data_IF_128482857316
#
_entry.id   IF_128482857316
#
_cell.length_a   1.000
_cell.length_b   1.000
_cell.length_c   1.000
_cell.angle_alpha   90.00
_cell.angle_beta   90.00
_cell.angle_gamma   90.00
#
_symmetry.space_group_name_H-M   'P 1'
#
loop_
_entity.id
_entity.type
_entity.pdbx_description
1 polymer ?
#
# COMPACT_ATOMS: atom_id res chain seq x y z
N UNK A 1 -8.85 -13.71 -1.09
CA UNK A 1 -9.81 -12.92 -0.80
C UNK A 1 -9.23 -11.48 -0.11
N UNK A 2 -8.96 -10.76 -0.40
CA UNK A 2 -8.69 -10.16 0.70
C UNK A 2 -9.79 -9.31 1.36
N UNK A 3 -10.39 -9.74 2.46
CA UNK A 3 -11.09 -9.96 3.15
C UNK A 3 -11.93 -8.82 3.48
N UNK A 4 -11.32 -7.36 3.81
CA UNK A 4 -12.31 -6.06 4.30
C UNK A 4 -11.49 -5.32 3.63
N UNK A 5 -12.04 -4.56 2.07
CA UNK A 5 -11.64 -3.19 1.57
C UNK A 5 -12.72 -2.27 2.53
N UNK A 6 -12.46 -2.11 3.99
CA UNK A 6 -13.41 -0.97 4.54
C UNK A 6 -13.86 0.00 3.95
N UNK A 7 -12.68 1.24 3.32
CA UNK A 7 -13.20 2.76 2.42
C UNK A 7 -12.09 2.76 1.06
N UNK A 8 -12.90 2.98 0.23
CA UNK A 8 -12.16 3.62 -1.51
C UNK A 8 -12.43 4.65 -1.38
N UNK A 9 -11.71 5.64 -1.72
CA UNK A 9 -11.73 7.18 -2.77
C UNK A 9 -11.81 6.85 -3.70
N UNK A 10 -12.90 7.18 -5.03
CA UNK A 10 -12.90 7.42 -6.33
C UNK A 10 -13.00 8.76 -6.78
N UNK A 11 -12.38 9.06 -7.72
CA UNK A 11 -11.81 10.71 -8.33
C UNK A 11 -12.07 10.55 -9.74
N UNK A 12 -12.97 11.16 -10.18
CA UNK A 12 -13.09 11.31 -12.15
C UNK A 12 -12.29 12.83 -12.32
N UNK A 13 -11.20 12.54 -12.88
CA UNK A 13 -10.56 13.25 -13.52
C UNK A 13 -11.07 14.46 -14.70
N UNK A 14 -12.63 14.33 -14.81
CA UNK A 14 -13.46 15.37 -15.62
C UNK A 14 -14.88 15.38 -14.93
N UNK A 15 -15.36 16.36 -14.90
CA UNK A 15 -17.11 16.53 -14.43
C UNK A 15 -17.64 15.37 -14.91
N UNK A 16 -17.19 14.70 -16.00
CA UNK A 16 -17.69 13.43 -16.42
C UNK A 16 -18.09 11.79 -14.82
N UNK A 17 -19.64 11.82 -14.53
CA UNK A 17 -19.41 10.73 -13.40
C UNK A 17 -19.89 9.78 -14.26
N UNK A 18 -19.15 9.32 -15.38
CA UNK A 18 -19.48 8.01 -16.58
C UNK A 18 -18.05 7.44 -16.66
N UNK A 19 -17.86 6.34 -16.18
CA UNK A 19 -16.76 5.51 -16.89
C UNK A 19 -16.18 5.96 -18.25
N UNK A 20 -17.53 5.80 -18.99
CA UNK A 20 -17.07 5.72 -20.70
C UNK A 20 -17.76 7.00 -21.14
N UNK A 21 -16.97 8.51 -20.80
CA UNK A 21 -17.48 9.48 -22.05
C UNK A 21 -16.90 9.04 -23.28
N UNK A 22 -17.54 9.98 -24.23
CA UNK A 22 -16.70 10.35 -25.93
C UNK A 22 -15.22 10.57 -25.77
N UNK A 23 -14.90 11.38 -24.41
CA UNK A 23 -13.01 11.63 -24.73
C UNK A 23 -12.28 10.63 -23.73
N UNK A 24 -13.01 10.13 -23.48
CA UNK A 24 -12.65 9.02 -22.31
C UNK A 24 -12.49 9.65 -21.03
N UNK A 25 -12.16 8.57 -19.63
CA UNK A 25 -12.14 9.21 -18.72
C UNK A 25 -11.08 8.60 -17.59
N UNK A 26 -10.25 9.21 -16.82
CA UNK A 26 -9.20 8.53 -15.87
C UNK A 26 -9.59 8.52 -14.50
N UNK A 27 -10.20 7.47 -14.09
CA UNK A 27 -10.88 7.16 -12.66
C UNK A 27 -9.96 6.73 -11.86
N UNK A 28 -9.48 7.39 -10.72
CA UNK A 28 -8.24 7.12 -9.74
C UNK A 28 -9.02 6.19 -8.34
N UNK A 29 -8.76 5.44 -8.36
CA UNK A 29 -9.00 4.84 -7.27
C UNK A 29 -7.77 4.59 -5.95
N UNK A 30 -8.26 5.20 -4.73
CA UNK A 30 -6.90 5.28 -3.58
C UNK A 30 -8.06 4.34 -2.55
N UNK A 31 -7.01 3.42 -2.13
CA UNK A 31 -7.50 2.60 -0.92
C UNK A 31 -6.74 3.01 0.16
N UNK A 32 -7.54 3.34 0.87
CA UNK A 32 -6.92 4.31 2.31
C UNK A 32 -6.97 3.27 3.62
N UNK A 33 -7.50 2.31 3.63
CA UNK A 33 -7.06 1.12 4.63
C UNK A 33 -6.28 0.11 4.50
N UNK A 34 -5.68 -0.15 3.32
CA UNK A 34 -5.60 -1.57 3.20
C UNK A 34 -3.96 -0.80 2.72
N UNK A 35 -2.75 -1.09 3.82
CA UNK A 35 -1.55 -0.89 3.62
C UNK A 35 -0.49 -1.69 2.70
N UNK A 36 0.01 -1.25 2.43
CA UNK A 36 1.30 -1.84 1.56
C UNK A 36 1.03 -1.72 0.13
N UNK A 37 1.64 -2.59 -1.13
CA UNK A 37 1.33 -2.73 -2.15
C UNK A 37 0.62 -3.87 -2.62
N UNK A 38 -0.73 -2.91 -2.93
CA UNK A 38 -2.16 -4.09 -3.34
C UNK A 38 -1.60 -4.42 -4.90
N UNK A 39 -2.43 -5.27 -4.89
CA UNK A 39 -2.39 -6.20 -6.15
C UNK A 39 -2.99 -5.08 -6.96
N UNK A 40 -2.29 -4.99 -8.49
CA UNK A 40 -3.49 -4.07 -9.83
C UNK A 40 -4.62 -4.49 -9.86
N UNK A 41 -5.78 -3.65 -9.83
CA UNK A 41 -7.07 -3.83 -10.14
C UNK A 41 -7.18 -4.30 -11.62
N UNK A 42 -8.30 -5.61 -11.36
CA UNK A 42 -8.35 -6.25 -12.82
C UNK A 42 -9.71 -5.67 -12.83
N UNK A 43 -9.86 -4.55 -13.95
CA UNK A 43 -11.36 -4.45 -14.47
C UNK A 43 -11.91 -5.20 -14.97
N UNK A 44 -13.26 -5.66 -15.08
CA UNK A 44 -13.71 -6.51 -15.98
C UNK A 44 -14.95 -5.08 -17.37
N UNK A 45 -13.88 -5.47 -18.71
CA UNK A 45 -14.55 -4.43 -19.57
C UNK A 45 -15.92 -5.14 -20.37
N UNK A 46 -16.66 -6.18 -20.05
CA UNK A 46 -17.60 -6.99 -20.43
C UNK A 46 -18.85 -5.86 -20.32
N UNK A 47 -19.04 -5.11 -18.94
CA UNK A 47 -19.73 -4.27 -18.66
C UNK A 47 -19.78 -3.09 -19.47
N UNK A 48 -18.77 -2.76 -19.71
CA UNK A 48 -18.83 -1.39 -20.71
C UNK A 48 -19.17 -1.10 -21.65
N UNK A 49 -20.41 -0.46 -22.16
CA UNK A 49 -21.09 -0.21 -23.00
C UNK A 49 -20.90 1.18 -23.46
N UNK A 50 -20.41 1.63 -24.70
CA UNK A 50 -20.31 2.68 -25.35
C UNK A 50 -21.40 2.57 -26.50
N UNK A 51 -23.17 2.66 -25.90
CA UNK A 51 -23.96 3.35 -26.80
C UNK A 51 -23.99 4.73 -27.39
N UNK A 52 -24.18 4.59 -28.98
CA UNK A 52 -24.64 5.90 -29.84
C UNK A 52 -23.54 6.30 -30.43
N UNK A 53 -21.89 5.98 -30.77
CA UNK A 53 -20.72 6.36 -31.49
C UNK A 53 -20.15 5.46 -31.96
N UNK A 54 -20.30 4.08 -31.95
CA UNK A 54 -19.49 3.08 -32.60
C UNK A 54 -18.17 3.11 -32.36
N UNK A 55 -18.15 3.07 -31.03
CA UNK A 55 -16.24 2.93 -30.91
C UNK A 55 -15.88 1.56 -29.86
N UNK A 56 -15.09 1.59 -29.89
CA UNK A 56 -13.91 -0.02 -29.07
C UNK A 56 -13.76 0.66 -27.80
N UNK A 57 -14.52 0.23 -27.01
CA UNK A 57 -13.78 0.11 -25.27
C UNK A 57 -12.46 -0.22 -24.96
N UNK A 58 -11.66 0.78 -24.48
CA UNK A 58 -10.65 0.10 -24.04
C UNK A 58 -10.27 0.71 -22.72
N UNK A 59 -10.08 -0.25 -21.80
CA UNK A 59 -9.99 -0.01 -20.19
C UNK A 59 -8.03 -0.61 -20.27
N UNK A 60 -7.41 0.35 -19.13
CA UNK A 60 -6.62 0.57 -19.09
C UNK A 60 -6.27 0.66 -17.67
N UNK A 61 -5.59 -0.27 -17.09
CA UNK A 61 -5.26 -0.18 -15.05
C UNK A 61 -3.74 -0.34 -15.65
N UNK A 62 -3.40 0.84 -14.04
CA UNK A 62 -1.81 1.33 -13.62
C UNK A 62 -1.96 1.36 -12.69
N UNK A 63 -1.16 1.50 -11.97
CA UNK A 63 -0.65 1.56 -10.70
C UNK A 63 -0.07 2.97 -10.95
N UNK A 64 -0.54 4.59 -9.97
CA UNK A 64 -0.03 5.95 -10.25
C UNK A 64 0.92 5.71 -9.04
N UNK A 65 0.61 5.31 -7.78
CA UNK A 65 1.36 5.88 -6.49
C UNK A 65 1.44 4.47 -5.74
N UNK A 66 2.47 4.11 -5.28
CA UNK A 66 2.55 2.74 -4.07
C UNK A 66 2.46 2.93 -2.86
N UNK A 67 1.54 2.73 -2.13
CA UNK A 67 0.82 3.28 -0.92
C UNK A 67 2.17 4.03 0.05
N UNK A 68 1.70 5.17 0.82
CA UNK A 68 2.69 5.90 1.51
C UNK A 68 2.57 6.26 2.46
N UNK A 69 1.49 5.20 2.96
CA UNK A 69 0.61 5.95 4.41
C UNK A 69 2.08 4.78 5.43
N UNK A 70 2.72 4.23 5.53
CA UNK A 70 3.30 3.52 5.96
C UNK A 70 4.59 4.29 6.05
N UNK A 71 4.49 5.28 5.06
CA UNK A 71 5.61 6.46 5.40
C UNK A 71 5.42 7.37 6.00
N UNK A 72 4.22 7.78 6.59
CA UNK A 72 3.65 8.84 7.39
C UNK A 72 3.89 8.64 8.88
N UNK A 73 4.43 9.51 9.53
CA UNK A 73 4.41 9.46 10.96
C UNK A 73 3.30 8.80 11.79
N UNK A 74 3.55 7.75 12.48
CA UNK A 74 2.40 7.18 13.11
C UNK A 74 1.72 6.44 12.29
N UNK A 75 1.68 6.24 10.77
CA UNK A 75 0.89 6.27 9.93
C UNK A 75 -0.19 6.91 10.26
N UNK A 76 -0.44 7.77 10.46
CA UNK A 76 -2.16 8.87 10.99
C UNK A 76 -2.03 8.15 12.44
N UNK A 77 -2.10 6.85 13.14
CA UNK A 77 -3.08 6.01 13.45
C UNK A 77 -2.48 6.13 15.08
N UNK A 78 -1.45 7.18 15.43
CA UNK A 78 -0.76 6.97 16.89
C UNK A 78 -0.23 8.26 17.10
N UNK A 79 0.26 8.57 18.47
CA UNK A 79 0.96 9.51 18.90
C UNK A 79 2.62 9.28 18.67
N UNK A 80 3.34 9.86 17.96
CA UNK A 80 4.66 9.61 18.04
C UNK A 80 4.98 10.84 19.07
N UNK A 81 6.05 9.95 19.90
CA UNK A 81 6.52 11.06 20.70
C UNK A 81 8.48 11.43 19.71
N UNK A 82 7.84 12.43 19.00
CA UNK A 82 9.26 13.01 18.10
C UNK A 82 10.54 13.54 18.96
N UNK A 83 10.15 13.76 20.31
CA UNK A 83 10.55 14.23 20.88
C UNK A 83 11.95 13.76 21.72
N UNK A 84 11.41 12.45 22.14
CA UNK A 84 12.28 11.82 22.71
C UNK A 84 13.47 10.89 22.28
N UNK A 85 13.23 10.31 20.95
CA UNK A 85 13.76 9.01 20.49
C UNK A 85 13.44 9.51 18.62
N UNK A 86 14.16 9.49 17.67
CA UNK A 86 14.06 9.12 16.61
C UNK A 86 14.22 7.86 16.12
N UNK A 87 13.30 6.67 17.10
CA UNK A 87 13.30 5.66 16.72
C UNK A 87 13.11 5.00 15.80
N UNK A 88 13.43 4.05 15.16
CA UNK A 88 13.29 3.30 14.10
C UNK A 88 12.06 2.37 14.06
N UNK A 89 11.45 2.28 13.15
CA UNK A 89 10.03 1.49 13.15
C UNK A 89 10.14 0.34 13.56
N UNK A 90 9.44 -0.67 14.29
CA UNK A 90 9.43 -1.66 14.87
C UNK A 90 8.36 -2.38 13.63
N UNK A 91 8.91 -3.82 13.30
CA UNK A 91 7.98 -4.78 12.63
C UNK A 91 7.73 -5.93 13.04
N UNK A 92 7.24 -6.67 12.80
CA UNK A 92 7.13 -8.69 13.19
C UNK A 92 8.66 -8.72 12.84
N UNK A 93 9.42 -9.43 13.50
CA UNK A 93 10.75 -9.41 13.00
C UNK A 93 10.71 -11.38 12.19
N UNK A 94 11.64 -11.44 10.90
CA UNK A 94 12.23 -12.29 10.02
C UNK A 94 12.60 -12.91 10.58
N UNK A 95 13.64 -12.36 11.69
CA UNK A 95 14.33 -13.80 12.23
C UNK A 95 14.43 -13.44 13.79
N UNK A 96 13.83 -14.72 14.81
CA UNK A 96 13.22 -14.66 15.81
C UNK A 96 12.96 -16.01 16.42
N UNK A 97 13.13 -16.15 17.53
CA UNK A 97 12.29 -17.42 18.17
C UNK A 97 10.96 -17.42 18.11
N UNK A 98 10.00 -18.17 18.20
CA UNK A 98 8.87 -17.67 18.73
C UNK A 98 8.68 -18.30 20.46
N UNK A 99 7.78 -17.24 20.66
CA UNK A 99 7.89 -17.09 22.18
C UNK A 99 6.24 -17.53 22.65
N UNK A 100 5.64 -17.74 22.20
CA UNK A 100 4.26 -18.90 22.36
C UNK A 100 3.47 -19.33 21.08
N UNK A 101 2.70 -20.58 21.17
CA UNK A 101 1.82 -20.97 19.98
C UNK A 101 1.40 -20.13 19.18
N UNK A 102 1.14 -19.04 19.16
CA UNK A 102 0.09 -17.72 18.03
C UNK A 102 1.16 -16.71 18.29
N UNK A 103 2.27 -16.61 18.89
CA UNK A 103 3.09 -15.41 18.87
C UNK A 103 4.64 -15.74 18.15
N UNK A 104 4.42 -16.02 17.06
CA UNK A 104 6.12 -16.57 15.75
C UNK A 104 6.58 -15.31 16.09
N UNK A 105 6.27 -13.86 15.94
CA UNK A 105 6.90 -13.55 15.66
C UNK A 105 7.64 -11.98 16.98
N UNK A 106 8.10 -11.76 17.47
CA UNK A 106 8.15 -10.18 18.20
C UNK A 106 8.49 -9.18 17.46
N UNK A 107 7.86 -7.96 17.56
CA UNK A 107 8.23 -6.49 17.40
C UNK A 107 9.98 -6.37 17.41
N UNK A 108 10.57 -6.40 16.20
CA UNK A 108 11.64 -5.76 16.55
C UNK A 108 12.16 -4.76 15.35
N UNK A 109 13.07 -3.68 15.80
CA UNK A 109 13.34 -2.86 15.03
C UNK A 109 14.01 -2.88 13.34
N UNK A 110 13.31 -2.20 12.62
CA UNK A 110 13.38 -2.78 11.14
C UNK A 110 13.59 -4.70 10.77
N UNK A 111 12.49 -4.96 11.52
CA UNK A 111 12.01 -6.27 11.65
C UNK A 111 13.32 -7.35 11.60
N UNK A 112 14.56 -6.66 12.43
CA UNK A 112 15.92 -7.42 12.25
C UNK A 112 15.96 -7.95 10.39
N UNK A 113 15.32 -7.04 9.80
CA UNK A 113 15.77 -7.28 8.11
C UNK A 113 16.10 -6.08 7.52
N UNK A 114 16.82 -5.27 8.62
CA UNK A 114 17.21 -4.01 7.90
C UNK A 114 18.45 -3.42 9.48
N UNK A 115 19.10 -2.11 8.83
CA UNK A 115 19.76 -1.35 9.98
C UNK A 115 19.24 0.22 10.03
N UNK A 116 18.96 0.30 11.34
CA UNK A 116 18.01 1.43 11.49
C UNK A 116 19.45 2.52 11.40
N UNK A 117 19.10 3.39 10.92
CA UNK A 117 19.80 4.96 10.92
C UNK A 117 19.37 5.91 12.18
N UNK A 118 19.38 6.01 13.26
CA UNK A 118 19.46 7.05 14.11
C UNK A 118 19.36 8.66 14.00
N UNK A 119 20.23 8.72 12.96
CA UNK A 119 20.36 10.38 12.50
C UNK A 119 18.75 10.42 11.33
N UNK A 120 18.24 9.54 11.19
CA UNK A 120 16.84 9.67 10.31
C UNK A 120 15.75 9.25 11.06
N UNK A 121 15.81 8.10 11.62
CA UNK A 121 15.20 7.24 12.23
C UNK A 121 14.52 6.74 10.86
N UNK A 122 15.05 6.38 10.12
CA UNK A 122 14.58 5.40 8.84
C UNK A 122 15.57 3.94 8.87
N UNK A 123 14.70 2.81 8.38
CA UNK A 123 15.03 1.63 8.01
C UNK A 123 16.16 1.43 7.18
N UNK A 124 17.21 1.30 7.02
CA UNK A 124 18.17 0.72 5.56
C UNK A 124 17.68 -0.81 5.69
N UNK A 125 17.26 -1.21 4.68
CA UNK A 125 16.84 -2.71 4.70
C UNK A 125 17.85 -3.44 3.64
N UNK A 126 17.48 -4.81 4.35
CA UNK A 126 18.46 -5.62 3.64
C UNK A 126 17.57 -6.04 2.26
N UNK A 127 18.72 -6.38 1.24
CA UNK A 127 18.19 -6.91 -0.08
C UNK A 127 16.82 -8.18 0.09
N UNK A 128 15.87 -8.19 -1.16
CA UNK A 128 14.75 -8.67 -0.34
C UNK A 128 13.67 -8.18 0.29
N UNK A 129 13.73 -7.13 1.04
CA UNK A 129 13.07 -6.40 2.41
C UNK A 129 12.80 -5.06 2.16
N UNK A 130 12.03 -4.82 2.15
CA UNK A 130 10.91 -3.56 2.19
C UNK A 130 9.90 -2.85 3.25
N UNK A 131 9.45 -1.67 3.38
CA UNK A 131 8.61 -1.40 4.13
C UNK A 131 9.12 -0.42 5.35
N UNK A 132 8.64 0.43 5.82
CA UNK A 132 8.85 1.60 6.64
C UNK A 132 10.18 0.46 7.77
N UNK A 133 9.62 -0.48 7.87
CA UNK A 133 10.14 -1.56 9.22
C UNK A 133 11.01 -2.87 8.31
N UNK A 134 11.35 -2.73 7.51
CA UNK A 134 11.56 -4.00 6.30
C UNK A 134 10.70 -5.29 6.69
N UNK A 135 9.40 -5.35 7.45
CA UNK A 135 9.12 -5.89 7.54
C UNK A 135 7.92 -6.97 6.78
N UNK A 136 8.26 -6.62 5.18
CA UNK A 136 7.61 -7.17 3.80
C UNK A 136 8.64 -7.38 3.04
N UNK A 137 8.48 -9.02 2.24
CA UNK A 137 9.58 -9.08 1.29
C UNK A 137 9.19 -8.66 0.27
N UNK A 138 10.50 -8.71 -0.71
CA UNK A 138 9.93 -7.98 -2.50
C UNK A 138 9.89 -9.02 -2.83
N UNK A 139 10.30 -10.33 -2.62
CA UNK A 139 9.56 -11.44 -3.43
C UNK A 139 7.98 -11.55 -3.43
N UNK A 140 7.08 -11.37 -4.34
CA UNK A 140 5.54 -12.09 -4.11
C UNK A 140 6.18 -13.51 -5.06
N UNK A 141 5.45 -14.07 -4.49
CA UNK A 141 5.21 -15.39 -5.55
C UNK A 141 3.86 -15.92 -5.99
#
# INVERSE_FOLDING_TARGET
AISTITQVLVLFSSTATTACPPGGNVIVVEFVQDFGPLPLLVGNPSNLVYTNVGGSVALTVARLQVGNKENLPCSNRGTCDVTSVRTCPQGPAWFDMAVQSNDAHRYAICSNAGVCDSATGVCNCAPGFEGSACQRSTMDI
#
